data_IF_834678988412
#
_entry.id   IF_834678988412
#
_cell.length_a   1.000
_cell.length_b   1.000
_cell.length_c   1.000
_cell.angle_alpha   90.00
_cell.angle_beta   90.00
_cell.angle_gamma   90.00
#
_symmetry.space_group_name_H-M   'P 1'
#
loop_
_entity.id
_entity.type
_entity.pdbx_description
1 polymer ?
#
# COMPACT_ATOMS: atom_id res chain seq x y z
N UNK A 1 8.84 -9.96 -13.57
CA UNK A 1 7.55 -11.53 -13.73
C UNK A 1 6.45 -11.13 -13.19
N UNK A 2 5.82 -11.76 -13.84
CA UNK A 2 4.46 -12.01 -12.98
C UNK A 2 4.07 -13.22 -12.07
N UNK A 3 3.44 -12.93 -11.04
CA UNK A 3 3.10 -14.11 -10.67
C UNK A 3 1.59 -14.88 -11.06
N UNK A 4 2.13 -16.03 -11.05
CA UNK A 4 1.24 -17.20 -11.62
C UNK A 4 -0.21 -17.33 -10.56
N UNK A 5 -1.30 -17.12 -10.67
CA UNK A 5 -2.14 -17.06 -9.47
C UNK A 5 -3.15 -18.10 -10.20
N UNK A 6 -3.51 -19.09 -9.60
CA UNK A 6 -4.50 -20.39 -10.65
C UNK A 6 -6.00 -19.68 -10.22
N UNK A 7 -6.88 -19.69 -11.62
CA UNK A 7 -8.55 -19.39 -11.39
C UNK A 7 -9.22 -19.62 -10.37
N UNK A 8 -9.85 -18.84 -9.14
CA UNK A 8 -10.84 -19.06 -8.43
C UNK A 8 -9.71 -19.04 -6.94
N UNK A 9 -8.45 -19.55 -7.14
CA UNK A 9 -7.60 -19.43 -6.20
C UNK A 9 -8.40 -18.05 -5.03
N UNK A 10 -7.99 -18.29 -3.83
CA UNK A 10 -8.22 -16.92 -2.57
C UNK A 10 -7.16 -16.04 -3.39
N UNK A 11 -7.22 -15.14 -2.84
CA UNK A 11 -6.65 -13.56 -2.84
C UNK A 11 -5.64 -13.84 -1.41
N UNK A 12 -4.65 -13.66 -1.11
CA UNK A 12 -3.83 -13.31 -0.19
C UNK A 12 -2.77 -12.33 -0.25
N UNK A 13 -2.82 -11.58 1.34
CA UNK A 13 -2.03 -10.65 1.18
C UNK A 13 -0.30 -11.21 1.03
N UNK A 14 0.47 -10.54 0.82
CA UNK A 14 2.02 -10.72 1.38
C UNK A 14 2.29 -9.99 2.53
N UNK A 15 3.10 -10.76 4.07
CA UNK A 15 3.14 -10.53 4.71
C UNK A 15 4.26 -10.96 5.67
N UNK A 16 5.44 -10.60 5.41
CA UNK A 16 6.53 -11.33 6.49
C UNK A 16 5.99 -12.02 7.95
N UNK A 17 6.61 -12.82 8.28
CA UNK A 17 6.34 -13.66 9.55
C UNK A 17 6.90 -12.22 10.72
N UNK A 18 7.47 -11.12 10.34
CA UNK A 18 8.06 -9.86 11.15
C UNK A 18 7.07 -9.04 11.48
N UNK A 19 6.67 -9.22 10.39
CA UNK A 19 5.42 -7.98 10.04
C UNK A 19 4.17 -8.59 10.65
N UNK A 20 4.00 -9.91 10.06
CA UNK A 20 2.93 -10.73 11.13
C UNK A 20 2.59 -10.63 12.61
N UNK A 21 4.28 -10.15 13.06
CA UNK A 21 4.51 -10.31 15.05
C UNK A 21 3.95 -8.87 15.19
N UNK A 22 3.60 -7.59 14.68
CA UNK A 22 2.93 -6.63 14.88
C UNK A 22 1.77 -6.00 14.60
N UNK A 23 1.23 -7.21 13.75
CA UNK A 23 -0.19 -6.23 12.99
C UNK A 23 -1.67 -6.17 14.18
N UNK A 24 -1.39 -6.80 15.33
CA UNK A 24 -2.10 -6.71 16.50
C UNK A 24 -1.53 -5.35 17.11
N UNK A 25 -0.74 -4.85 17.13
CA UNK A 25 0.02 -3.35 17.56
C UNK A 25 -0.34 -2.01 16.82
N UNK A 26 -1.38 -1.20 17.37
CA UNK A 26 -1.46 -0.15 16.76
C UNK A 26 -0.70 1.09 16.93
N UNK A 27 0.21 0.65 17.67
CA UNK A 27 1.40 2.17 18.04
C UNK A 27 2.46 2.16 17.18
N UNK A 28 2.18 0.49 16.55
CA UNK A 28 3.37 0.35 15.36
C UNK A 28 2.98 0.98 14.07
N UNK A 29 3.43 2.15 13.40
CA UNK A 29 2.56 2.54 11.87
C UNK A 29 3.03 1.43 11.02
N UNK A 30 2.63 1.18 10.34
CA UNK A 30 2.44 0.18 9.04
C UNK A 30 2.25 0.95 7.69
N UNK A 31 2.67 0.22 6.86
CA UNK A 31 2.47 0.47 4.99
C UNK A 31 1.73 -0.43 4.55
N UNK A 32 0.80 0.16 3.43
CA UNK A 32 0.18 -1.34 2.76
C UNK A 32 0.95 -0.39 1.09
N UNK A 33 1.00 -1.46 0.69
CA UNK A 33 1.52 -1.32 -0.83
C UNK A 33 0.90 -2.50 -1.71
N UNK A 34 1.06 -2.37 -3.30
CA UNK A 34 0.69 -2.87 -4.12
C UNK A 34 1.80 -4.26 -4.97
N UNK A 35 2.13 -5.14 -4.41
CA UNK A 35 3.13 -6.34 -4.95
C UNK A 35 3.81 -6.81 -3.71
N UNK A 36 4.49 -7.48 -4.07
CA UNK A 36 5.49 -8.28 -3.07
C UNK A 36 6.73 -8.07 -2.51
N UNK A 37 7.39 -7.61 -3.78
CA UNK A 37 8.69 -6.98 -4.16
C UNK A 37 8.60 -5.87 -3.10
N UNK A 38 7.72 -4.80 -3.37
CA UNK A 38 7.64 -3.55 -2.31
C UNK A 38 7.68 -3.69 -1.04
N UNK A 39 6.48 -4.92 -0.94
CA UNK A 39 6.07 -4.83 0.39
C UNK A 39 7.53 -5.29 1.05
N UNK A 40 8.17 -6.36 0.96
CA UNK A 40 9.44 -6.77 1.51
C UNK A 40 10.42 -5.51 1.16
N UNK A 41 10.80 -4.67 0.23
CA UNK A 41 11.83 -3.85 0.16
C UNK A 41 11.70 -3.09 1.87
N UNK A 42 10.34 -2.13 1.80
CA UNK A 42 9.76 -1.57 3.15
C UNK A 42 10.02 -2.18 4.11
N UNK A 43 9.59 -3.55 4.22
CA UNK A 43 9.88 -4.11 5.87
C UNK A 43 11.43 -4.49 6.21
N UNK A 44 12.35 -4.60 5.29
CA UNK A 44 13.26 -5.17 5.27
C UNK A 44 14.18 -3.45 5.65
N UNK A 45 13.78 -2.48 5.14
CA UNK A 45 14.51 -1.06 5.75
C UNK A 45 13.32 -0.60 7.09
N UNK A 46 12.56 -1.44 8.08
CA UNK A 46 12.08 -1.30 9.01
C UNK A 46 10.82 -0.55 8.94
N UNK A 47 9.74 -0.72 7.94
CA UNK A 47 8.96 -0.10 7.71
C UNK A 47 7.68 -1.14 7.60
N UNK A 48 7.61 -1.77 8.79
CA UNK A 48 6.42 -3.07 8.48
C UNK A 48 5.18 -2.82 7.14
N UNK A 49 5.08 -3.89 5.94
CA UNK A 49 4.31 -3.82 5.57
C UNK A 49 3.72 -4.46 4.85
N UNK A 50 2.10 -4.53 4.61
CA UNK A 50 1.37 -5.59 3.63
C UNK A 50 0.99 -5.34 2.57
N UNK A 51 1.56 -6.41 1.61
CA UNK A 51 1.24 -5.84 0.34
C UNK A 51 0.22 -6.31 0.02
N UNK A 52 -0.34 -6.11 -1.08
CA UNK A 52 -1.46 -6.42 -1.45
C UNK A 52 -1.12 -6.93 -3.01
N UNK A 53 -1.87 -8.05 -3.49
CA UNK A 53 -1.34 -8.50 -4.66
C UNK A 53 -2.07 -8.46 -6.37
N UNK A 54 -2.82 -6.94 -5.77
CA UNK A 54 -3.40 -5.80 -7.44
C UNK A 54 -4.09 -4.62 -6.59
N UNK A 55 -4.22 -3.93 -7.00
CA UNK A 55 -4.32 -2.88 -6.93
C UNK A 55 -6.04 -2.75 -6.33
N UNK A 56 -7.05 -3.33 -6.63
CA UNK A 56 -8.06 -4.08 -6.22
C UNK A 56 -8.37 -5.29 -5.63
N UNK A 57 -6.97 -5.57 -5.10
CA UNK A 57 -7.47 -7.10 -4.71
C UNK A 57 -7.18 -6.61 -2.80
N UNK A 58 -7.47 -5.97 -2.34
CA UNK A 58 -7.55 -5.13 -1.00
C UNK A 58 -8.84 -5.72 -0.23
N UNK A 59 -10.20 -5.36 -1.30
CA UNK A 59 -11.05 -5.68 -0.65
C UNK A 59 -12.13 -7.08 -0.79
N UNK A 60 -12.92 -7.09 -0.54
CA UNK A 60 -13.93 -8.32 -0.47
C UNK A 60 -15.32 -8.33 -1.00
N UNK A 61 -15.33 -7.12 -2.04
CA UNK A 61 -16.11 -6.27 -3.32
C UNK A 61 -17.51 -5.72 -2.49
N UNK A 62 -17.36 -5.84 -1.54
CA UNK A 62 -18.45 -4.76 -0.64
C UNK A 62 -17.75 -3.15 -0.49
N UNK A 63 -16.66 -2.98 -0.78
CA UNK A 63 -16.02 -1.53 -0.02
C UNK A 63 -15.49 -1.76 1.28
N UNK A 64 -15.32 -2.96 2.17
CA UNK A 64 -14.83 -3.41 2.96
C UNK A 64 -13.30 -4.49 2.68
N UNK A 65 -12.45 -4.14 3.64
CA UNK A 65 -11.06 -4.87 3.33
C UNK A 65 -11.66 -6.80 3.72
N UNK A 66 -10.80 -7.00 2.68
CA UNK A 66 -10.40 -8.33 2.94
C UNK A 66 -10.40 -9.00 4.16
N UNK A 67 -10.61 -10.43 4.36
CA UNK A 67 -10.89 -11.20 6.01
C UNK A 67 -9.43 -11.35 6.07
N UNK A 68 -8.70 -11.23 5.48
CA UNK A 68 -7.19 -11.37 5.94
C UNK A 68 -6.73 -10.39 6.58
N UNK A 69 -7.30 -9.31 6.40
CA UNK A 69 -6.81 -7.77 7.47
C UNK A 69 -7.14 -8.14 8.67
N UNK A 70 -8.19 -8.60 8.73
CA UNK A 70 -8.91 -9.21 10.83
C UNK A 70 -8.20 -9.06 11.34
N UNK A 71 -6.77 -9.62 11.62
CA UNK A 71 -5.97 -9.82 12.63
C UNK A 71 -4.74 -8.82 12.29
N UNK A 72 -4.97 -7.50 11.59
CA UNK A 72 -4.62 -6.35 12.37
C UNK A 72 -5.60 -5.33 13.01
N UNK A 73 -5.15 -4.50 14.12
CA UNK A 73 -5.56 -3.55 14.55
C UNK A 73 -5.16 -2.40 14.19
N UNK A 74 -6.40 -1.61 13.76
CA UNK A 74 -6.11 -0.17 12.56
C UNK A 74 -6.94 0.95 13.21
N UNK A 75 -7.54 0.82 14.80
CA UNK A 75 -7.50 1.72 15.44
C UNK A 75 -6.95 2.75 15.80
N UNK A 76 -6.82 3.88 15.32
CA UNK A 76 -5.81 5.06 15.56
C UNK A 76 -4.83 4.49 15.25
N UNK A 77 -4.49 3.92 14.00
CA UNK A 77 -3.20 3.25 13.30
C UNK A 77 -2.26 4.64 12.55
N UNK A 78 -1.18 4.45 12.48
CA UNK A 78 -0.71 5.49 11.54
C UNK A 78 -0.52 4.84 10.16
N UNK A 79 -0.96 4.59 8.97
CA UNK A 79 -1.20 4.19 8.34
C UNK A 79 -0.87 5.12 6.76
N UNK A 80 0.34 3.83 6.26
CA UNK A 80 0.54 5.10 4.79
C UNK A 80 0.49 3.93 3.52
N UNK A 81 -0.25 4.27 3.14
CA UNK A 81 -0.54 3.69 1.45
C UNK A 81 0.14 4.18 0.51
N UNK A 82 1.03 3.23 -0.34
CA UNK A 82 2.02 3.65 -1.24
C UNK A 82 2.00 3.02 -2.26
N UNK A 83 1.11 3.53 -3.48
CA UNK A 83 1.55 3.02 -4.89
C UNK A 83 2.57 3.44 -5.61
N UNK A 84 2.67 2.99 -6.97
CA UNK A 84 3.58 3.32 -7.86
C UNK A 84 3.15 4.46 -8.37
N UNK A 85 4.42 5.61 -9.04
CA UNK A 85 3.46 6.61 -10.06
C UNK A 85 2.36 6.62 -10.77
N UNK A 86 2.40 5.53 -11.27
CA UNK A 86 1.29 5.65 -12.14
C UNK A 86 -0.25 6.03 -11.55
N UNK A 87 -0.33 6.01 -10.23
CA UNK A 87 -1.74 6.50 -9.56
C UNK A 87 -1.91 7.54 -9.70
N UNK A 88 -0.84 8.44 -9.86
CA UNK A 88 -1.14 10.23 -10.10
C UNK A 88 -1.04 10.46 -11.52
N UNK A 89 -1.12 9.48 -12.74
CA UNK A 89 -1.49 9.69 -14.57
C UNK A 89 -3.15 9.40 -14.20
N UNK A 90 -2.93 10.71 -15.09
CA UNK A 90 -4.34 11.03 -15.65
C UNK A 90 -5.47 9.72 -16.19
N UNK A 91 -4.36 9.44 -17.13
CA UNK A 91 -4.59 8.13 -17.89
C UNK A 91 -5.10 7.01 -17.72
N UNK A 92 -4.19 7.10 -15.54
CA UNK A 92 -4.42 5.77 -15.32
C UNK A 92 -5.51 6.05 -14.01
N UNK A 93 -6.81 6.67 -13.87
CA UNK A 93 -8.14 6.94 -13.17
C UNK A 93 -8.21 5.36 -12.31
N UNK A 94 -8.45 4.92 -13.14
CA UNK A 94 -8.69 3.50 -11.83
C UNK A 94 -7.51 3.08 -10.92
N UNK A 95 -6.37 3.26 -11.23
CA UNK A 95 -5.54 3.03 -10.11
C UNK A 95 -5.72 4.36 -9.02
N UNK A 96 -5.96 5.38 -9.38
CA UNK A 96 -6.11 6.49 -8.39
C UNK A 96 -7.54 6.19 -7.42
N UNK A 97 -8.69 5.67 -8.30
CA UNK A 97 -9.54 5.69 -7.63
C UNK A 97 -9.17 4.19 -6.61
N UNK A 98 -8.62 2.96 -7.25
CA UNK A 98 -8.50 2.19 -6.31
C UNK A 98 -7.71 2.15 -4.60
N UNK A 99 -6.77 3.30 -5.22
CA UNK A 99 -6.15 3.96 -3.95
C UNK A 99 -7.08 4.38 -2.93
N UNK A 100 -7.74 5.38 -3.28
CA UNK A 100 -8.74 6.46 -2.58
C UNK A 100 -9.54 5.27 -1.84
N UNK A 101 -10.42 4.04 -2.54
CA UNK A 101 -11.31 3.22 -2.31
C UNK A 101 -10.19 2.72 -1.17
N UNK A 102 -9.44 1.72 -1.19
CA UNK A 102 -8.45 1.56 -0.49
C UNK A 102 -8.34 2.55 1.01
N UNK A 103 -7.76 3.72 1.23
CA UNK A 103 -7.68 4.33 2.40
C UNK A 103 -9.11 4.25 2.77
N UNK A 104 -9.86 4.72 2.18
CA UNK A 104 -11.55 4.79 2.96
C UNK A 104 -11.86 3.37 3.54
N UNK A 105 -11.32 2.29 3.05
CA UNK A 105 -11.56 1.07 3.31
C UNK A 105 -11.21 1.32 4.77
N UNK A 106 -9.52 1.68 5.09
CA UNK A 106 -8.29 1.37 5.98
C UNK A 106 -9.13 2.34 7.21
N UNK A 107 -9.87 3.94 6.78
CA UNK A 107 -10.17 4.94 7.61
C UNK A 107 -11.44 4.39 8.39
N UNK A 108 -12.15 3.46 7.44
CA UNK A 108 -13.55 2.98 7.64
C UNK A 108 -13.38 1.92 9.16
N UNK A 109 -11.97 1.73 9.22
CA UNK A 109 -11.35 0.31 10.41
C UNK A 109 -10.59 1.64 11.57
N UNK A 110 -10.81 2.54 11.31
CA UNK A 110 -10.15 3.52 12.26
C UNK A 110 -8.89 3.82 12.34
N UNK A 111 -8.22 3.96 10.98
CA UNK A 111 -6.68 3.99 10.28
C UNK A 111 -6.43 5.72 10.15
N UNK A 112 -5.68 5.87 10.51
CA UNK A 112 -4.79 7.50 10.57
C UNK A 112 -4.19 7.00 8.74
N UNK A 113 -4.62 7.30 7.81
CA UNK A 113 -4.57 7.60 6.41
C UNK A 113 -3.55 8.24 5.89
N UNK A 114 -2.18 8.07 5.61
CA UNK A 114 -1.64 9.49 4.66
C UNK A 114 -1.28 8.39 3.15
N UNK A 115 -0.94 9.24 2.28
CA UNK A 115 -0.30 8.38 1.10
C UNK A 115 0.43 8.86 0.17
N UNK A 116 1.62 8.33 0.04
CA UNK A 116 3.38 8.55 -0.05
C UNK A 116 2.84 9.06 -1.90
N UNK A 117 3.14 10.00 -1.96
CA UNK A 117 3.56 10.30 -3.61
C UNK A 117 4.80 9.73 -4.21
N UNK A 118 4.68 8.72 -5.08
CA UNK A 118 6.10 8.27 -5.49
C UNK A 118 6.17 9.22 -6.97
N UNK A 119 7.28 9.97 -6.96
CA UNK A 119 7.30 10.50 -8.56
C UNK A 119 7.68 9.56 -9.39
N UNK A 120 7.19 9.93 -10.71
CA UNK A 120 7.51 9.23 -11.63
C UNK A 120 9.39 9.35 -12.41
N UNK A 121 9.94 8.03 -13.20
CA UNK A 121 11.53 7.87 -13.22
C UNK A 121 11.69 9.32 -13.64
N UNK A 122 13.18 9.59 -13.80
CA UNK A 122 13.79 10.53 -14.35
C UNK A 122 13.15 10.56 -16.31
N UNK A 123 13.35 9.47 -16.49
CA UNK A 123 12.93 9.07 -17.95
C UNK A 123 11.42 9.75 -18.31
N UNK A 124 10.55 9.73 -16.92
CA UNK A 124 8.66 9.66 -16.92
C UNK A 124 8.28 8.33 -16.85
N UNK A 125 8.93 7.79 -17.40
CA UNK A 125 8.14 6.41 -16.94
C UNK A 125 7.96 6.10 -15.79
N UNK A 126 6.76 4.66 -15.05
CA UNK A 126 6.25 4.84 -14.07
C UNK A 126 7.55 4.15 -13.27
N UNK A 127 7.26 4.40 -12.21
CA UNK A 127 8.46 3.66 -10.81
C UNK A 127 7.43 3.12 -9.42
N UNK A 128 7.95 1.90 -8.81
CA UNK A 128 7.75 1.89 -7.33
C UNK A 128 8.29 2.37 -6.52
N UNK A 129 8.27 2.36 -5.51
CA UNK A 129 9.06 2.58 -4.60
C UNK A 129 10.19 1.80 -4.25
N UNK A 130 10.23 0.56 -4.45
CA UNK A 130 11.13 -0.05 -4.69
C UNK A 130 12.14 0.18 -5.33
N UNK A 131 12.30 0.59 -6.39
CA UNK A 131 13.07 1.44 -7.20
C UNK A 131 13.71 2.54 -7.08
N UNK A 132 12.74 3.27 -6.79
CA UNK A 132 12.95 4.58 -5.85
C UNK A 132 14.21 4.73 -5.25
N UNK A 133 13.85 3.30 -3.64
CA UNK A 133 14.89 3.32 -2.62
C UNK A 133 16.14 2.50 -3.38
N UNK A 134 16.14 1.77 -4.51
CA UNK A 134 17.04 0.90 -5.27
C UNK A 134 18.21 2.32 -5.95
N UNK A 135 17.56 3.24 -6.15
CA UNK A 135 18.12 4.14 -7.01
C UNK A 135 18.77 5.66 -6.02
N UNK A 136 17.99 5.84 -4.82
CA UNK A 136 18.28 7.16 -4.28
C UNK A 136 18.27 6.90 -2.93
N UNK A 137 18.07 5.56 -2.55
CA UNK A 137 18.02 5.70 -1.09
C UNK A 137 16.92 5.44 0.12
N UNK A 138 16.33 4.89 0.95
CA UNK A 138 15.66 4.98 1.61
C UNK A 138 15.47 6.27 2.22
N UNK A 139 16.56 7.13 2.27
CA UNK A 139 16.14 8.51 2.78
C UNK A 139 15.11 9.25 2.06
N UNK A 140 15.23 8.85 0.81
CA UNK A 140 14.53 9.36 0.03
C UNK A 140 12.85 9.11 -0.23
N UNK A 141 13.03 7.99 0.33
CA UNK A 141 11.35 7.38 0.11
C UNK A 141 10.54 8.17 1.68
N UNK A 142 11.63 8.23 2.26
CA UNK A 142 11.35 9.22 3.67
C UNK A 142 11.26 10.31 3.36
N UNK A 143 11.63 10.94 2.45
CA UNK A 143 11.34 12.33 2.25
C UNK A 143 10.13 12.56 1.26
N UNK A 144 9.48 11.69 0.71
CA UNK A 144 8.10 11.55 -0.20
C UNK A 144 7.38 12.80 0.40
N UNK A 145 6.58 13.86 -0.28
CA UNK A 145 5.46 13.98 -0.12
C UNK A 145 4.34 13.21 0.09
N UNK A 146 3.44 13.36 1.67
CA UNK A 146 1.97 12.55 1.95
C UNK A 146 1.24 13.55 1.87
N UNK A 147 -0.05 12.74 1.44
CA UNK A 147 -1.19 13.41 1.74
C UNK A 147 -1.85 12.65 2.35
N UNK A 148 -3.06 13.51 2.91
CA UNK A 148 -3.81 12.92 3.64
C UNK A 148 -5.42 12.38 2.15
N UNK A 149 -5.89 11.54 2.96
CA UNK A 149 -7.65 11.16 1.74
C UNK A 149 -8.39 12.70 2.20
N UNK A 150 -9.19 12.96 0.81
CA UNK A 150 -10.03 14.33 0.79
C UNK A 150 -11.65 13.46 1.00
N UNK A 151 -12.26 14.26 1.72
CA UNK A 151 -14.09 13.60 1.68
C UNK A 151 -14.10 13.63 0.41
N UNK A 152 -13.99 14.59 -0.60
CA UNK A 152 -14.30 15.13 -2.10
C UNK A 152 -13.68 13.86 -3.17
N UNK A 153 -12.55 13.61 -2.87
CA UNK A 153 -11.72 12.42 -3.53
C UNK A 153 -10.37 13.40 -3.45
N UNK A 154 -9.22 12.38 -4.18
CA UNK A 154 -8.31 12.92 -4.16
C UNK A 154 -7.86 13.86 -5.25
#
# INVERSE_FOLDING_TARGET
MKYFQEPGSPTHLYILPSVRSVLANPNIAIAVTEGEKKSICLSQFGIPTIGIPGVWSWGNGDGDLHPEFDSTCFIDRDVLVVFDSNAWRKEKEEVGHALYALGKALENRGAKVEVAIVPPAEDGSDQGCDDLIAKDGIGKFKELKRIKLRHDGL
#
